data_IF_525511189049
#
_entry.id   IF_525511189049
#
_cell.length_a   1.000
_cell.length_b   1.000
_cell.length_c   1.000
_cell.angle_alpha   90.00
_cell.angle_beta   90.00
_cell.angle_gamma   90.00
#
_symmetry.space_group_name_H-M   'P 1'
#
loop_
_entity.id
_entity.type
_entity.pdbx_description
1 polymer ?
#
# COMPACT_ATOMS: atom_id res chain seq x y z
N UNK A 1 21.26 -59.45 21.13
CA UNK A 1 20.24 -59.39 21.69
C UNK A 1 20.27 -58.06 20.53
N UNK A 2 19.34 -58.83 19.43
CA UNK A 2 18.67 -58.19 18.53
C UNK A 2 18.00 -56.68 18.30
N UNK A 3 18.58 -55.70 18.25
CA UNK A 3 18.16 -54.33 17.96
C UNK A 3 17.30 -54.46 16.55
N UNK A 4 15.84 -54.10 17.01
CA UNK A 4 14.87 -54.36 15.89
C UNK A 4 14.59 -52.36 16.00
N UNK A 5 14.87 -51.53 14.44
CA UNK A 5 14.58 -50.27 14.16
C UNK A 5 13.47 -50.39 13.48
N UNK A 6 12.31 -49.89 14.16
CA UNK A 6 10.97 -49.60 14.23
C UNK A 6 11.06 -48.23 13.06
N UNK A 7 10.78 -48.88 11.35
CA UNK A 7 10.40 -47.61 10.46
C UNK A 7 9.20 -47.54 10.83
N UNK A 8 8.99 -46.24 11.16
CA UNK A 8 7.54 -45.63 11.57
C UNK A 8 7.65 -44.49 9.83
N UNK A 9 6.88 -44.80 9.17
CA UNK A 9 6.42 -44.51 8.08
C UNK A 9 5.36 -43.20 8.92
N UNK A 10 5.56 -41.61 8.65
CA UNK A 10 4.63 -40.86 8.91
C UNK A 10 4.20 -40.50 7.38
N UNK A 11 2.54 -41.32 7.51
CA UNK A 11 1.69 -41.53 6.25
C UNK A 11 1.50 -39.77 6.19
N UNK A 12 1.79 -39.54 5.38
CA UNK A 12 1.39 -37.85 4.12
C UNK A 12 -0.09 -37.84 4.42
N UNK A 13 -0.49 -37.17 5.70
CA UNK A 13 -2.09 -36.40 5.35
C UNK A 13 -1.98 -35.93 4.13
N UNK A 14 -2.32 -35.92 3.13
CA UNK A 14 -2.95 -35.62 1.94
C UNK A 14 -3.89 -34.49 2.99
N UNK A 15 -3.48 -32.98 2.56
CA UNK A 15 -4.29 -31.88 3.37
C UNK A 15 -5.28 -32.17 2.15
N UNK A 16 -6.51 -32.02 2.31
CA UNK A 16 -7.79 -32.24 1.54
C UNK A 16 -8.73 -31.10 2.36
N UNK A 17 -7.87 -30.26 2.17
CA UNK A 17 -9.18 -28.56 2.09
C UNK A 17 -9.55 -28.77 1.59
N UNK A 18 -11.09 -28.39 1.80
CA UNK A 18 -12.26 -28.14 0.72
C UNK A 18 -11.81 -27.14 -0.30
N UNK A 19 -12.15 -27.74 -1.52
CA UNK A 19 -12.18 -27.04 -2.50
C UNK A 19 -12.98 -25.79 -2.71
N UNK A 20 -13.21 -24.50 -2.57
CA UNK A 20 -14.05 -23.21 -2.76
C UNK A 20 -15.56 -23.76 -3.46
N UNK A 21 -14.95 -24.17 -4.90
CA UNK A 21 -15.67 -24.39 -6.15
C UNK A 21 -16.90 -25.23 -5.89
N UNK A 22 -16.61 -26.36 -4.84
CA UNK A 22 -17.01 -27.67 -4.85
C UNK A 22 -18.93 -26.89 -3.66
N UNK A 23 -17.76 -26.54 -2.86
CA UNK A 23 -19.13 -25.45 -1.73
C UNK A 23 -19.91 -24.57 -2.28
N UNK A 24 -19.38 -23.60 -3.03
CA UNK A 24 -20.42 -22.42 -4.25
C UNK A 24 -19.44 -22.22 -5.05
N UNK A 25 -20.12 -22.15 -6.23
CA UNK A 25 -19.20 -21.97 -7.76
C UNK A 25 -19.07 -20.36 -7.96
N UNK A 26 -19.87 -19.33 -7.24
CA UNK A 26 -19.46 -17.96 -7.45
C UNK A 26 -18.52 -17.62 -6.50
N UNK A 27 -17.44 -18.58 -5.55
CA UNK A 27 -16.86 -18.46 -4.75
C UNK A 27 -15.18 -18.42 -5.70
N UNK A 28 -15.32 -18.88 -7.17
CA UNK A 28 -14.21 -19.31 -7.86
C UNK A 28 -14.37 -18.34 -8.84
N UNK A 29 -12.91 -17.88 -9.35
CA UNK A 29 -12.78 -17.43 -10.59
C UNK A 29 -13.36 -17.78 -11.81
N UNK A 30 -14.38 -17.75 -12.52
CA UNK A 30 -14.43 -18.79 -13.70
C UNK A 30 -13.69 -18.82 -14.79
N UNK A 31 -12.80 -19.41 -15.22
CA UNK A 31 -11.65 -19.42 -16.21
C UNK A 31 -12.42 -18.73 -17.38
N UNK A 32 -12.26 -17.63 -17.70
CA UNK A 32 -12.87 -16.88 -18.53
C UNK A 32 -12.41 -17.02 -19.68
N UNK A 33 -13.15 -16.62 -21.17
CA UNK A 33 -12.57 -17.11 -22.62
C UNK A 33 -11.91 -15.73 -22.68
N UNK A 34 -10.51 -15.96 -22.96
CA UNK A 34 -9.07 -15.17 -23.45
C UNK A 34 -9.24 -14.50 -24.80
N UNK A 35 -10.09 -15.34 -25.29
CA UNK A 35 -10.24 -15.21 -26.75
C UNK A 35 -10.40 -13.91 -27.20
N UNK A 36 -9.74 -13.48 -28.55
CA UNK A 36 -10.33 -11.96 -28.67
C UNK A 36 -9.59 -10.62 -27.98
N UNK A 37 -8.89 -10.96 -26.91
CA UNK A 37 -8.23 -10.25 -26.10
C UNK A 37 -7.01 -9.55 -26.79
N UNK A 38 -7.02 -8.55 -26.62
CA UNK A 38 -5.00 -7.73 -27.25
C UNK A 38 -4.40 -7.43 -25.74
N UNK A 39 -3.35 -8.32 -25.75
CA UNK A 39 -2.40 -8.21 -24.56
C UNK A 39 -1.65 -7.18 -24.69
N UNK A 40 -1.11 -6.19 -24.02
CA UNK A 40 -0.32 -4.70 -23.68
C UNK A 40 0.59 -5.26 -22.58
N UNK A 41 1.49 -4.83 -22.64
CA UNK A 41 2.40 -4.60 -21.41
C UNK A 41 2.10 -2.94 -20.60
N UNK A 42 1.98 -3.50 -19.39
CA UNK A 42 1.06 -2.07 -18.53
C UNK A 42 2.53 -1.08 -18.58
N UNK A 43 4.17 -1.28 -18.94
CA UNK A 43 4.89 -0.36 -19.35
C UNK A 43 5.04 0.73 -20.16
N UNK A 44 4.16 -0.10 -21.14
CA UNK A 44 3.65 0.74 -22.38
C UNK A 44 3.19 1.72 -22.05
N UNK A 45 3.30 2.69 -23.35
CA UNK A 45 2.25 4.07 -23.69
C UNK A 45 1.33 2.94 -24.41
N UNK A 46 0.21 3.83 -24.06
CA UNK A 46 -0.37 4.76 -23.18
C UNK A 46 -0.67 4.84 -21.72
N UNK A 47 -0.47 3.59 -21.07
CA UNK A 47 -0.77 3.52 -19.47
C UNK A 47 0.29 4.33 -18.78
N UNK A 48 -0.85 5.05 -18.03
CA UNK A 48 0.25 5.94 -16.68
C UNK A 48 0.10 4.91 -15.20
N UNK A 49 1.42 5.31 -14.86
CA UNK A 49 2.10 4.17 -14.46
C UNK A 49 2.28 4.89 -13.12
N UNK A 50 1.95 5.15 -11.47
CA UNK A 50 2.02 6.17 -10.49
C UNK A 50 2.59 5.28 -9.10
N UNK A 51 2.94 5.97 -8.36
CA UNK A 51 3.67 5.25 -7.00
C UNK A 51 4.55 4.43 -6.93
N UNK A 52 5.56 4.32 -7.86
CA UNK A 52 6.51 3.19 -8.23
C UNK A 52 7.58 3.86 -8.45
N UNK A 53 9.12 3.49 -8.54
CA UNK A 53 10.18 4.00 -9.04
C UNK A 53 10.61 3.40 -10.04
N UNK A 54 10.62 4.34 -11.32
CA UNK A 54 11.03 4.01 -12.58
C UNK A 54 10.37 3.20 -13.41
N UNK A 55 9.23 2.71 -13.41
CA UNK A 55 8.12 1.46 -13.60
C UNK A 55 8.33 1.55 -14.80
N UNK A 56 8.37 2.46 -15.77
CA UNK A 56 9.27 1.85 -17.29
C UNK A 56 10.45 1.00 -17.45
N UNK A 57 10.97 1.21 -16.38
CA UNK A 57 12.71 0.38 -16.77
C UNK A 57 12.41 -1.01 -16.50
N UNK A 58 13.63 -2.16 -17.39
CA UNK A 58 13.68 -3.04 -17.17
C UNK A 58 13.60 -3.63 -16.00
N UNK A 59 13.02 -4.85 -15.84
CA UNK A 59 12.93 -5.83 -14.72
C UNK A 59 11.73 -5.80 -13.85
N UNK A 60 11.52 -6.04 -12.58
CA UNK A 60 10.49 -5.96 -12.16
C UNK A 60 10.18 -4.56 -11.46
N UNK A 61 8.66 -4.67 -11.13
CA UNK A 61 8.64 -3.53 -10.54
C UNK A 61 9.11 -3.09 -9.12
N UNK A 62 9.21 -1.67 -8.79
CA UNK A 62 9.72 -1.53 -7.34
C UNK A 62 9.54 -0.12 -6.85
N UNK A 63 9.57 -0.16 -5.59
CA UNK A 63 9.16 1.49 -4.66
C UNK A 63 10.04 2.69 -4.48
N UNK A 64 11.79 2.04 -4.92
CA UNK A 64 12.66 2.76 -4.49
C UNK A 64 14.02 2.19 -5.23
N UNK A 65 14.81 2.68 -5.46
CA UNK A 65 16.42 1.68 -6.11
C UNK A 65 16.88 0.72 -5.39
N UNK A 66 17.28 -0.08 -5.59
CA UNK A 66 17.80 -1.37 -5.17
C UNK A 66 18.60 -0.95 -4.30
N UNK A 67 19.82 -0.12 -4.78
CA UNK A 67 20.76 0.35 -4.19
C UNK A 67 20.76 1.50 -3.00
N UNK A 68 19.66 1.99 -3.08
CA UNK A 68 19.26 2.98 -2.24
C UNK A 68 18.60 1.31 -0.69
N UNK A 69 17.62 0.90 -1.61
CA UNK A 69 17.04 0.14 -0.25
C UNK A 69 17.85 -1.06 0.25
N UNK A 70 19.20 -1.16 -0.18
CA UNK A 70 20.33 -1.98 0.11
C UNK A 70 20.99 -1.27 1.31
N UNK A 71 21.34 0.13 0.81
CA UNK A 71 22.34 0.72 1.70
C UNK A 71 21.01 1.25 2.99
N UNK A 72 19.76 1.04 3.41
CA UNK A 72 18.98 1.24 4.71
C UNK A 72 19.11 -0.04 5.48
N UNK A 73 18.74 -1.26 5.11
CA UNK A 73 18.88 -2.94 5.70
C UNK A 73 18.45 -3.79 4.83
N UNK A 74 18.27 -5.06 5.22
CA UNK A 74 18.13 -6.14 4.43
C UNK A 74 16.66 -5.92 4.51
N UNK A 75 15.83 -5.61 5.16
CA UNK A 75 14.18 -5.95 5.12
C UNK A 75 13.34 -4.37 4.38
N UNK A 76 14.25 -3.63 4.53
CA UNK A 76 13.67 -2.67 3.37
C UNK A 76 13.72 -3.03 1.90
N UNK A 77 15.30 -3.49 1.97
CA UNK A 77 15.92 -4.60 1.14
C UNK A 77 14.80 -5.23 -0.15
N UNK A 78 14.15 -5.95 0.69
CA UNK A 78 13.60 -7.04 0.54
C UNK A 78 11.68 -6.30 0.16
N UNK A 79 11.08 -5.91 0.97
CA UNK A 79 10.29 -4.82 1.01
C UNK A 79 9.81 -3.72 -0.28
N UNK A 80 11.24 -3.37 -0.37
CA UNK A 80 10.83 -2.39 -1.42
C UNK A 80 10.76 -2.92 -3.03
N UNK A 81 10.65 -4.24 -2.51
CA UNK A 81 10.07 -5.05 -4.38
C UNK A 81 8.90 -5.42 -4.29
N UNK A 82 7.84 -5.22 -2.89
CA UNK A 82 6.68 -5.09 -3.00
C UNK A 82 6.23 -3.64 -3.44
N UNK A 83 5.21 -4.04 -4.34
CA UNK A 83 4.24 -2.52 -5.08
C UNK A 83 3.25 -1.88 -4.26
N UNK A 84 3.20 -2.37 -3.02
CA UNK A 84 2.12 -1.18 -2.24
C UNK A 84 2.27 0.47 -2.36
N UNK A 85 1.10 0.95 -3.23
CA UNK A 85 1.03 2.29 -3.41
C UNK A 85 1.16 1.98 -5.02
N UNK A 86 1.85 1.04 -5.71
CA UNK A 86 1.79 0.95 -7.12
C UNK A 86 0.15 1.42 -8.13
N UNK A 87 0.37 2.18 -8.82
CA UNK A 87 -1.29 1.97 -9.53
C UNK A 87 -0.55 2.62 -10.87
N UNK A 88 -1.77 1.58 -12.02
CA UNK A 88 -1.93 2.01 -13.77
C UNK A 88 -3.24 2.42 -14.31
N UNK A 89 -3.03 3.48 -14.49
CA UNK A 89 -4.40 4.26 -15.02
C UNK A 89 -4.78 4.51 -16.83
N UNK A 90 -5.53 4.33 -16.80
CA UNK A 90 -5.47 4.15 -18.36
C UNK A 90 -7.54 4.42 -18.53
N UNK A 91 -7.28 5.08 -20.34
CA UNK A 91 -9.24 5.11 -20.44
C UNK A 91 -9.30 4.32 -21.06
N UNK A 92 -10.13 3.24 -22.28
CA UNK A 92 -11.12 2.35 -22.15
C UNK A 92 -12.17 1.98 -22.53
N UNK A 93 -12.84 2.00 -23.54
CA UNK A 93 -14.00 1.16 -23.55
C UNK A 93 -14.12 -0.21 -23.70
N UNK A 94 -13.09 -0.97 -23.75
CA UNK A 94 -13.21 -2.24 -23.44
C UNK A 94 -13.78 -2.48 -21.90
N UNK A 95 -15.00 -3.51 -22.52
CA UNK A 95 -15.85 -4.49 -21.57
C UNK A 95 -14.59 -5.72 -20.88
N UNK A 96 -14.04 -6.43 -21.22
CA UNK A 96 -13.34 -7.04 -20.52
C UNK A 96 -11.83 -6.21 -20.21
N UNK A 97 -11.50 -6.69 -19.17
CA UNK A 97 -10.00 -5.64 -18.39
C UNK A 97 -9.65 -7.18 -17.60
N UNK A 98 -8.56 -7.83 -18.47
CA UNK A 98 -7.77 -9.12 -18.40
C UNK A 98 -6.59 -8.49 -17.82
N UNK A 99 -6.12 -9.41 -16.53
CA UNK A 99 -4.65 -9.12 -16.39
C UNK A 99 -3.76 -10.33 -16.17
N UNK A 100 -2.81 -10.63 -16.67
CA UNK A 100 -1.35 -11.44 -17.07
C UNK A 100 -0.56 -10.86 -16.05
N UNK A 101 -0.38 -11.69 -14.87
CA UNK A 101 0.61 -10.84 -13.50
C UNK A 101 1.64 -12.26 -13.56
N UNK A 102 2.98 -11.67 -13.28
CA UNK A 102 4.05 -12.65 -12.77
C UNK A 102 4.75 -11.97 -11.93
N UNK A 103 4.76 -13.25 -10.63
CA UNK A 103 5.47 -12.50 -9.28
C UNK A 103 6.60 -13.63 -8.88
N UNK A 104 7.48 -12.84 -8.46
CA UNK A 104 8.91 -13.61 -8.48
C UNK A 104 8.66 -14.76 -7.39
N UNK A 105 7.82 -14.13 -6.12
CA UNK A 105 6.99 -15.27 -5.34
C UNK A 105 5.77 -14.27 -5.40
N UNK A 106 4.81 -15.12 -3.92
CA UNK A 106 3.86 -14.53 -3.71
C UNK A 106 3.45 -15.08 -1.73
N UNK A 107 3.46 -13.41 -1.57
CA UNK A 107 3.32 -13.42 -0.01
C UNK A 107 1.83 -14.26 0.31
N UNK A 108 2.12 -14.68 1.25
CA UNK A 108 0.69 -15.50 2.13
C UNK A 108 0.91 -15.18 3.89
N UNK A 109 0.17 -14.45 4.42
CA UNK A 109 0.41 -14.44 5.32
C UNK A 109 -1.38 -14.68 6.08
N UNK A 110 -1.30 -15.15 7.20
CA UNK A 110 -2.54 -15.68 8.25
C UNK A 110 -3.62 -15.20 8.22
N UNK A 111 -3.23 -13.98 8.73
CA UNK A 111 -4.24 -13.02 9.59
C UNK A 111 -4.16 -11.73 7.82
N UNK A 112 -3.83 -11.95 6.72
CA UNK A 112 -3.85 -10.55 5.82
C UNK A 112 -4.56 -11.37 4.51
N UNK A 113 -5.79 -11.07 4.03
CA UNK A 113 -6.59 -11.23 3.04
C UNK A 113 -5.73 -11.58 1.29
N UNK A 114 -5.52 -12.42 0.88
CA UNK A 114 -4.85 -12.51 -0.48
C UNK A 114 -5.60 -11.95 -1.49
N UNK A 115 -6.06 -11.01 -1.47
CA UNK A 115 -6.91 -10.09 -2.18
C UNK A 115 -6.24 -8.80 -2.24
N UNK A 116 -5.58 -8.39 -1.16
CA UNK A 116 -4.43 -7.52 -0.60
C UNK A 116 -3.51 -7.99 -0.85
N UNK A 117 -3.00 -8.68 -0.05
CA UNK A 117 -1.24 -9.00 -0.46
C UNK A 117 -0.64 -9.22 -1.46
N UNK A 118 -1.66 -10.26 -2.36
CA UNK A 118 -0.96 -10.44 -3.66
C UNK A 118 -2.12 -10.12 -4.90
N UNK A 119 -3.10 -9.68 -4.81
CA UNK A 119 -3.73 -9.09 -6.00
C UNK A 119 -4.05 -7.67 -6.32
N UNK A 120 -5.19 -7.30 -7.41
CA UNK A 120 -5.30 -5.95 -8.08
C UNK A 120 -6.65 -5.85 -7.67
N UNK A 121 -6.79 -4.56 -7.72
CA UNK A 121 -8.32 -4.48 -7.55
C UNK A 121 -8.52 -2.67 -8.30
N UNK A 122 -9.81 -2.62 -8.84
CA UNK A 122 -10.08 -1.61 -10.28
C UNK A 122 -11.28 -0.61 -9.81
N UNK A 123 -10.72 0.62 -10.16
CA UNK A 123 -11.76 1.54 -9.91
C UNK A 123 -11.78 2.14 -11.01
N UNK A 124 -13.31 2.64 -11.35
CA UNK A 124 -13.62 3.54 -12.25
C UNK A 124 -13.49 5.17 -11.94
N UNK A 125 -12.48 6.15 -12.55
CA UNK A 125 -12.51 7.59 -12.36
C UNK A 125 -13.30 8.35 -12.78
N UNK A 126 -14.43 9.30 -11.60
CA UNK A 126 -15.65 9.83 -12.04
C UNK A 126 -15.65 11.10 -12.41
N UNK A 127 -16.42 11.77 -13.19
CA UNK A 127 -16.04 13.66 -12.11
C UNK A 127 -16.66 13.80 -11.13
N UNK A 128 -17.65 12.88 -10.37
CA UNK A 128 -17.97 12.90 -8.66
C UNK A 128 -17.00 12.34 -7.82
N UNK A 129 -16.04 11.67 -8.49
CA UNK A 129 -14.87 10.81 -7.73
C UNK A 129 -14.71 9.23 -7.74
N UNK A 130 -13.96 8.47 -7.62
CA UNK A 130 -13.60 7.51 -7.98
C UNK A 130 -14.70 6.09 -7.38
N UNK A 131 -15.66 5.08 -7.96
CA UNK A 131 -16.08 4.35 -7.94
C UNK A 131 -15.52 3.23 -7.72
N UNK A 132 -15.66 2.09 -7.22
CA UNK A 132 -14.99 1.16 -7.09
C UNK A 132 -15.92 -0.41 -7.66
N UNK A 133 -15.07 -0.99 -8.45
CA UNK A 133 -15.37 -1.50 -10.02
C UNK A 133 -15.16 -3.18 -9.30
N UNK A 134 -14.08 -3.62 -8.70
CA UNK A 134 -14.04 -4.80 -8.54
C UNK A 134 -12.54 -5.47 -7.80
N UNK A 135 -12.31 -5.98 -7.64
CA UNK A 135 -10.97 -7.05 -7.72
C UNK A 135 -11.10 -7.93 -8.16
N UNK A 136 -9.69 -8.49 -8.58
CA UNK A 136 -9.43 -9.82 -9.16
C UNK A 136 -8.88 -10.96 -8.18
N UNK A 137 -9.40 -12.31 -7.65
CA UNK A 137 -9.51 -12.88 -7.02
C UNK A 137 -8.42 -14.15 -7.51
N UNK A 138 -7.02 -14.34 -7.08
CA UNK A 138 -6.19 -15.28 -7.62
C UNK A 138 -6.73 -16.39 -6.54
N UNK A 139 -6.26 -17.66 -7.06
CA UNK A 139 -6.56 -18.86 -6.31
C UNK A 139 -5.52 -19.04 -5.44
N UNK A 140 -6.21 -19.53 -4.02
CA UNK A 140 -5.61 -19.57 -2.74
C UNK A 140 -4.14 -20.72 -3.30
N UNK A 141 -3.96 -21.56 -4.17
CA UNK A 141 -2.85 -22.04 -4.72
C UNK A 141 -1.58 -21.51 -5.37
N UNK A 142 -2.14 -20.02 -5.47
CA UNK A 142 -0.94 -19.31 -6.28
C UNK A 142 0.23 -19.03 -5.90
N UNK A 143 1.43 -19.40 -6.59
CA UNK A 143 2.99 -19.00 -6.40
C UNK A 143 3.58 -18.02 -7.28
N UNK A 144 3.28 -17.93 -8.26
CA UNK A 144 4.05 -17.25 -8.96
C UNK A 144 3.39 -15.93 -10.11
N UNK A 145 2.17 -15.80 -9.89
CA UNK A 145 0.99 -14.84 -10.80
C UNK A 145 -0.25 -15.83 -11.12
N UNK A 146 -0.98 -15.15 -11.82
CA UNK A 146 -2.49 -15.27 -12.27
C UNK A 146 -2.79 -14.86 -13.52
N UNK A 147 -3.48 -15.12 -14.05
CA UNK A 147 -4.51 -14.60 -15.36
C UNK A 147 -5.95 -14.64 -14.64
N UNK A 148 -6.83 -13.82 -14.75
CA UNK A 148 -7.41 -13.38 -15.02
C UNK A 148 -8.53 -12.28 -15.49
N UNK A 149 -9.82 -12.36 -15.85
CA UNK A 149 -10.61 -11.29 -16.89
C UNK A 149 -11.68 -11.19 -15.56
N UNK A 150 -11.62 -9.41 -15.60
CA UNK A 150 -12.89 -8.84 -15.37
C UNK A 150 -13.87 -8.19 -15.99
N UNK A 151 -15.08 -8.42 -16.28
CA UNK A 151 -16.27 -8.12 -16.95
C UNK A 151 -16.92 -6.94 -16.54
N UNK A 152 -16.82 -5.71 -17.25
CA UNK A 152 -17.83 -4.75 -16.96
C UNK A 152 -19.44 -4.74 -17.45
N UNK A 153 -20.43 -3.87 -17.21
CA UNK A 153 -21.19 -4.23 -17.35
C UNK A 153 -21.80 -3.46 -18.87
N UNK A 154 -20.88 -2.79 -19.75
CA UNK A 154 -21.14 -2.37 -20.88
C UNK A 154 -19.90 -1.74 -21.28
N UNK A 155 -20.24 -1.32 -22.31
CA UNK A 155 -18.49 -1.09 -23.15
C UNK A 155 -18.49 0.78 -23.66
N UNK A 156 -19.00 1.55 -21.91
CA UNK A 156 -18.77 2.81 -22.58
C UNK A 156 -17.89 3.18 -22.03
N UNK A 157 -16.90 4.10 -22.73
CA UNK A 157 -15.27 4.76 -22.15
C UNK A 157 -15.63 4.91 -20.64
N UNK A 158 -14.17 4.52 -20.03
CA UNK A 158 -14.17 4.72 -18.87
C UNK A 158 -12.85 5.19 -18.16
N UNK A 159 -12.28 5.82 -17.53
CA UNK A 159 -10.66 6.30 -16.75
C UNK A 159 -11.13 5.35 -15.74
N UNK A 160 -9.79 4.42 -15.85
CA UNK A 160 -9.48 3.40 -14.77
C UNK A 160 -8.47 3.55 -14.12
N UNK A 161 -8.23 3.34 -12.92
CA UNK A 161 -7.20 3.18 -11.83
C UNK A 161 -7.18 1.69 -11.18
N UNK A 162 -6.03 0.90 -11.57
CA UNK A 162 -5.94 -0.40 -10.77
C UNK A 162 -4.75 -0.54 -10.01
N UNK A 163 -4.63 -0.79 -8.62
CA UNK A 163 -3.66 -0.47 -7.75
C UNK A 163 -3.45 -1.93 -7.75
N UNK A 164 -1.79 -1.95 -7.41
CA UNK A 164 -0.80 -3.01 -7.42
C UNK A 164 -1.23 -3.16 -5.79
N UNK A 165 -0.43 -4.79 -5.89
CA UNK A 165 -0.18 -5.82 -4.67
C UNK A 165 0.56 -5.02 -3.53
N UNK A 166 -0.20 -5.37 -2.23
CA UNK A 166 0.35 -4.42 -1.36
C UNK A 166 1.47 -5.30 -0.13
N UNK A 167 1.88 -6.48 -0.63
CA UNK A 167 2.76 -7.65 0.17
C UNK A 167 3.58 -8.37 -1.00
N UNK A 168 3.55 -8.35 -2.43
CA UNK A 168 3.79 -9.25 -3.42
C UNK A 168 4.86 -8.41 -4.29
N UNK A 169 5.89 -8.66 -5.17
CA UNK A 169 6.59 -7.90 -6.27
C UNK A 169 5.83 -8.28 -7.29
N UNK A 170 5.80 -7.68 -8.51
CA UNK A 170 5.38 -7.79 -9.91
C UNK A 170 6.20 -7.21 -10.65
N UNK A 171 6.81 -9.11 -11.35
CA UNK A 171 7.85 -8.80 -12.40
C UNK A 171 7.20 -8.09 -13.60
N UNK A 172 5.98 -8.88 -14.15
CA UNK A 172 5.47 -8.51 -15.31
C UNK A 172 4.14 -8.70 -15.53
N UNK A 173 3.26 -7.26 -15.96
CA UNK A 173 1.83 -7.03 -15.67
C UNK A 173 1.72 -6.98 -17.11
N UNK A 174 0.64 -7.77 -17.62
CA UNK A 174 -0.13 -7.30 -19.39
C UNK A 174 -1.29 -7.35 -19.01
N UNK A 175 -2.17 -6.20 -19.64
CA UNK A 175 -3.36 -5.72 -19.41
C UNK A 175 -4.08 -5.97 -20.85
N UNK A 176 -5.00 -7.24 -20.91
CA UNK A 176 -5.74 -7.65 -21.89
C UNK A 176 -7.36 -7.17 -22.12
N UNK A 177 -7.25 -6.34 -23.35
CA UNK A 177 -8.31 -5.35 -23.57
C UNK A 177 -9.32 -6.35 -24.94
N UNK A 178 -10.21 -6.11 -25.24
CA UNK A 178 -11.46 -6.54 -26.20
C UNK A 178 -10.57 -5.81 -27.56
N UNK A 179 -10.80 -6.86 -28.40
CA UNK A 179 -10.04 -6.31 -29.90
C UNK A 179 -11.19 -5.07 -30.60
N UNK A 180 -10.06 -4.28 -30.60
CA UNK A 180 -10.55 -2.92 -31.41
C UNK A 180 -11.28 -1.89 -30.72
N UNK A 181 -11.27 -2.35 -29.07
CA UNK A 181 -11.29 -1.18 -27.72
C UNK A 181 -10.31 0.00 -27.66
N UNK A 182 -10.84 1.29 -28.02
CA UNK A 182 -9.83 2.10 -27.57
C UNK A 182 -9.01 2.05 -26.43
N UNK A 183 -7.71 2.90 -26.14
CA UNK A 183 -6.93 3.08 -25.24
C UNK A 183 -6.20 4.17 -25.22
N UNK A 184 -6.30 5.11 -24.29
CA UNK A 184 -5.93 5.85 -23.95
C UNK A 184 -5.19 6.46 -22.41
N UNK A 185 -4.20 7.28 -22.47
CA UNK A 185 -3.63 7.59 -20.69
C UNK A 185 -5.11 7.91 -19.99
N UNK A 186 -4.72 7.44 -18.97
CA UNK A 186 -5.88 7.76 -17.40
C UNK A 186 -6.11 9.27 -17.33
N UNK A 187 -6.73 9.52 -16.34
CA UNK A 187 -7.29 10.99 -15.89
C UNK A 187 -5.91 11.14 -14.70
N UNK A 188 -5.45 12.57 -15.18
CA UNK A 188 -4.76 12.94 -14.36
C UNK A 188 -4.54 13.24 -13.13
N UNK A 189 -3.70 13.34 -12.22
CA UNK A 189 -4.27 13.99 -10.89
C UNK A 189 -4.35 15.45 -10.56
N UNK A 190 -5.22 15.98 -10.38
CA UNK A 190 -5.41 17.29 -10.17
C UNK A 190 -5.16 17.62 -8.73
N UNK A 191 -5.36 17.25 -7.64
CA UNK A 191 -5.39 17.97 -6.31
C UNK A 191 -3.75 18.38 -5.87
N UNK A 192 -2.58 17.66 -6.69
CA UNK A 192 -1.30 18.41 -6.03
C UNK A 192 -0.44 18.14 -7.42
N UNK A 193 0.63 19.33 -7.50
CA UNK A 193 1.73 18.64 -8.84
C UNK A 193 2.25 17.45 -8.57
N UNK A 194 2.53 17.34 -7.10
CA UNK A 194 3.78 16.18 -6.80
C UNK A 194 3.07 15.29 -5.79
N UNK A 195 3.49 14.26 -5.56
CA UNK A 195 3.10 13.09 -4.69
C UNK A 195 2.91 13.23 -3.20
N UNK A 196 2.22 13.12 -2.28
CA UNK A 196 2.50 13.19 -1.06
C UNK A 196 2.99 11.54 -1.04
N UNK A 197 4.48 12.17 -0.08
CA UNK A 197 5.10 10.75 0.40
C UNK A 197 4.75 10.56 2.39
N UNK A 198 4.42 8.71 2.01
CA UNK A 198 3.92 8.11 3.01
C UNK A 198 5.33 7.49 3.64
N UNK A 199 5.73 7.61 4.85
CA UNK A 199 6.98 6.89 5.50
C UNK A 199 6.49 5.65 6.96
N UNK A 200 6.45 4.88 6.78
CA UNK A 200 6.08 3.94 8.27
C UNK A 200 6.24 2.31 8.52
N UNK A 201 5.44 1.89 9.03
CA UNK A 201 5.11 0.37 9.34
C UNK A 201 4.87 -0.33 8.21
N UNK A 202 4.19 -1.54 8.75
CA UNK A 202 3.40 -2.15 7.85
C UNK A 202 2.41 -1.93 8.00
N UNK A 203 1.66 -1.17 8.83
CA UNK A 203 0.59 -0.43 8.71
C UNK A 203 0.29 0.27 7.67
N UNK A 204 1.65 1.56 6.98
CA UNK A 204 1.78 2.63 5.92
C UNK A 204 1.88 1.22 4.90
N UNK A 205 2.06 0.45 5.08
CA UNK A 205 2.43 -0.43 3.47
C UNK A 205 1.04 -1.18 3.23
N UNK A 206 -0.01 -1.26 4.20
CA UNK A 206 -1.11 -1.39 4.22
C UNK A 206 -1.50 -2.94 4.61
N UNK A 207 -0.61 -3.26 5.56
CA UNK A 207 -1.44 -5.18 5.87
C UNK A 207 -2.53 -4.83 6.34
N UNK A 208 -3.45 -5.74 6.40
CA UNK A 208 -4.94 -6.29 6.53
C UNK A 208 -5.59 -5.73 6.05
N UNK A 209 -5.30 -4.38 5.16
CA UNK A 209 -6.05 -4.13 3.77
C UNK A 209 -6.74 -5.46 2.87
N UNK A 210 -7.88 -4.96 3.00
CA UNK A 210 -8.62 -6.50 2.33
C UNK A 210 -8.59 -6.96 0.83
N UNK A 211 -8.12 -5.81 -0.16
CA UNK A 211 -7.52 -5.03 -1.13
C UNK A 211 -6.84 -3.79 -1.24
N UNK A 212 -5.51 -3.25 -2.25
CA UNK A 212 -4.87 -2.11 -2.09
C UNK A 212 -6.03 -1.19 -2.21
N UNK A 213 -6.75 -1.08 -2.91
CA UNK A 213 -7.47 0.19 -2.76
C UNK A 213 -7.77 0.78 -1.51
N UNK A 214 -8.01 0.18 -0.46
CA UNK A 214 -8.30 0.44 0.86
C UNK A 214 -7.19 0.43 2.20
N UNK A 215 -5.84 0.32 1.72
CA UNK A 215 -4.91 0.96 2.27
C UNK A 215 -5.08 2.96 2.38
N UNK A 216 -5.07 3.71 3.68
CA UNK A 216 -5.73 4.43 3.96
C UNK A 216 -4.74 4.96 2.92
N UNK A 217 -3.78 5.27 2.70
CA UNK A 217 -3.20 6.58 1.54
C UNK A 217 -4.27 6.23 0.11
N UNK A 218 -4.47 5.10 -0.15
CA UNK A 218 -5.07 4.65 -1.63
C UNK A 218 -6.59 5.39 -1.79
N UNK A 219 -6.91 5.17 0.04
CA UNK A 219 -8.41 6.14 -0.09
C UNK A 219 -8.16 8.27 -0.40
N UNK A 220 -7.29 8.31 0.87
CA UNK A 220 -6.94 9.68 0.53
C UNK A 220 -6.69 10.06 -0.70
N UNK A 221 -5.94 9.15 -1.76
CA UNK A 221 -5.82 9.57 -2.90
C UNK A 221 -6.65 9.64 -3.90
N UNK A 222 -7.72 8.96 -3.37
CA UNK A 222 -8.81 9.07 -4.36
C UNK A 222 -10.05 10.31 -3.43
N UNK A 223 -10.02 10.59 -2.60
CA UNK A 223 -10.63 11.57 -1.99
C UNK A 223 -10.23 13.17 -2.36
N UNK A 224 -8.68 12.85 -2.37
CA UNK A 224 -8.49 14.33 -2.76
C UNK A 224 -7.35 14.78 -4.10
N UNK A 225 -8.01 13.49 -4.89
CA UNK A 225 -7.71 13.66 -6.38
C UNK A 225 -5.58 14.15 -6.29
N UNK A 226 -5.28 13.23 -6.12
CA UNK A 226 -3.79 13.08 -5.32
C UNK A 226 -2.89 11.73 -5.97
N UNK A 227 -1.91 12.45 -6.24
CA UNK A 227 -0.52 11.09 -6.23
C UNK A 227 -0.11 10.61 -5.08
N UNK A 228 0.11 9.90 -4.85
CA UNK A 228 1.10 9.64 -3.43
C UNK A 228 2.30 7.89 -3.74
N UNK A 229 3.17 8.28 -3.07
CA UNK A 229 4.69 7.29 -2.71
C UNK A 229 4.19 6.88 -1.54
N UNK A 230 3.71 5.16 -1.43
CA UNK A 230 4.41 4.47 -0.37
C UNK A 230 5.33 3.88 -0.03
N UNK A 231 6.07 4.47 0.95
CA UNK A 231 7.33 4.07 1.60
C UNK A 231 7.15 3.35 3.02
N UNK A 232 6.34 2.21 3.14
CA UNK A 232 5.90 1.79 4.41
C UNK A 232 6.62 0.36 3.87
N UNK A 233 7.54 0.02 5.51
CA UNK A 233 8.53 -1.20 5.16
C UNK A 233 8.08 -1.86 6.48
N UNK A 234 7.23 -2.70 6.32
CA UNK A 234 6.87 -3.84 7.02
C UNK A 234 7.87 -4.32 8.17
N UNK A 235 7.90 -4.22 9.69
CA UNK A 235 9.14 -4.46 10.13
C UNK A 235 9.92 -3.86 10.77
N UNK A 236 10.50 -2.56 9.08
CA UNK A 236 11.65 -2.32 8.79
C UNK A 236 12.09 -0.66 9.12
N UNK A 237 10.90 -0.02 9.71
CA UNK A 237 11.02 1.65 8.94
C UNK A 237 11.84 1.84 10.60
N UNK A 238 12.76 1.81 10.01
CA UNK A 238 13.56 2.63 11.55
C UNK A 238 14.05 3.84 11.79
N UNK A 239 13.72 4.79 10.72
CA UNK A 239 14.31 6.01 10.43
C UNK A 239 16.09 6.00 10.36
N UNK A 240 15.95 5.39 9.90
CA UNK A 240 17.78 5.23 9.51
C UNK A 240 18.33 6.45 8.52
N UNK A 241 19.45 7.14 8.52
CA UNK A 241 20.34 8.35 7.92
C UNK A 241 19.67 7.94 6.24
N UNK A 242 20.15 6.40 5.64
CA UNK A 242 20.10 6.74 3.72
C UNK A 242 18.31 6.47 3.74
N UNK A 243 17.88 6.07 4.71
CA UNK A 243 16.88 6.28 3.83
C UNK A 243 16.06 7.54 4.31
N UNK A 244 16.44 8.72 5.32
CA UNK A 244 15.78 9.66 5.57
C UNK A 244 16.52 10.74 4.58
N UNK A 245 17.59 10.59 4.05
CA UNK A 245 18.53 11.08 2.98
C UNK A 245 17.46 10.50 1.62
N UNK A 246 17.13 9.51 1.07
CA UNK A 246 16.62 9.09 0.09
C UNK A 246 15.12 10.05 0.12
N UNK A 247 14.35 9.87 1.06
CA UNK A 247 13.35 10.60 1.47
C UNK A 247 13.36 12.29 1.16
N UNK A 248 14.55 12.68 1.46
CA UNK A 248 13.72 14.26 1.63
C UNK A 248 14.65 14.51 0.59
N UNK A 249 15.11 13.61 -0.54
CA UNK A 249 15.60 14.01 -1.92
C UNK A 249 14.44 13.89 -3.12
N UNK A 250 13.68 13.26 -2.38
CA UNK A 250 12.13 13.06 -3.32
C UNK A 250 10.77 14.72 -3.15
N UNK A 251 10.58 14.62 -4.75
CA UNK A 251 9.96 15.70 -5.25
C UNK A 251 8.74 15.13 -4.18
N UNK A 252 7.75 15.71 -3.43
CA UNK A 252 6.83 15.97 -2.76
C UNK A 252 6.03 16.92 -2.37
N UNK A 253 4.82 16.69 -2.40
CA UNK A 253 3.79 17.78 -2.39
C UNK A 253 3.34 18.02 -0.79
N UNK A 254 3.48 17.12 0.04
CA UNK A 254 3.67 16.68 1.63
C UNK A 254 4.24 15.22 2.24
N UNK A 255 4.40 14.91 3.29
CA UNK A 255 5.10 14.14 4.09
C UNK A 255 4.15 13.96 5.10
N UNK A 256 4.15 12.27 5.34
CA UNK A 256 3.16 11.70 6.10
C UNK A 256 4.22 10.73 6.77
N UNK A 257 4.87 10.86 8.08
CA UNK A 257 4.91 10.24 8.49
C UNK A 257 4.69 9.10 10.08
N UNK A 258 4.50 7.83 10.08
CA UNK A 258 3.87 6.73 10.66
C UNK A 258 4.55 6.02 11.26
N UNK A 259 6.07 5.79 11.64
CA UNK A 259 7.16 4.42 11.81
C UNK A 259 7.06 4.24 13.39
N UNK A 260 7.01 4.75 14.33
CA UNK A 260 7.16 4.43 15.85
C UNK A 260 6.36 3.45 16.62
N UNK A 261 5.87 2.70 15.66
CA UNK A 261 5.28 0.94 15.88
C UNK A 261 6.54 0.36 15.44
N UNK A 262 7.20 0.33 14.49
CA UNK A 262 8.41 -0.37 13.97
C UNK A 262 10.02 0.58 14.29
N UNK A 263 9.86 1.40 15.58
CA UNK A 263 10.90 1.62 16.20
C UNK A 263 11.16 0.42 17.75
N UNK A 264 12.70 -0.07 17.64
CA UNK A 264 12.61 -1.07 18.53
C UNK A 264 12.23 -0.89 20.09
N UNK A 265 12.74 0.26 20.24
CA UNK A 265 11.97 0.84 21.67
C UNK A 265 11.78 2.49 21.69
N UNK A 266 11.20 2.85 22.49
CA UNK A 266 11.01 4.67 22.67
C UNK A 266 12.13 5.28 22.67
N UNK A 267 14.03 5.20 23.42
CA UNK A 267 15.14 5.46 23.06
C UNK A 267 15.54 5.22 21.31
N UNK A 268 15.13 4.45 20.66
CA UNK A 268 15.69 4.17 19.55
C UNK A 268 14.60 5.47 18.36
N UNK A 269 13.24 5.59 19.02
CA UNK A 269 12.31 6.79 18.41
C UNK A 269 12.73 7.43 19.19
N UNK A 270 13.37 8.19 19.98
CA UNK A 270 13.69 9.77 20.38
C UNK A 270 15.18 9.89 19.64
N UNK A 271 15.80 8.58 19.34
CA UNK A 271 17.16 8.98 18.64
C UNK A 271 16.84 9.53 17.04
N UNK A 272 15.93 9.40 16.70
CA UNK A 272 15.54 9.20 15.02
C UNK A 272 14.56 10.48 14.80
N UNK A 273 13.64 10.35 15.53
CA UNK A 273 12.01 10.56 14.88
C UNK A 273 12.48 12.29 14.73
N UNK A 274 13.12 12.91 15.69
CA UNK A 274 13.99 14.59 15.67
C UNK A 274 14.68 14.88 14.43
N UNK A 275 15.42 13.94 14.10
CA UNK A 275 16.25 13.96 13.46
C UNK A 275 15.75 13.84 11.86
N UNK A 276 15.16 12.78 11.90
CA UNK A 276 14.71 13.03 10.13
C UNK A 276 13.47 13.93 10.22
N UNK A 277 12.59 14.40 10.82
CA UNK A 277 12.15 15.97 10.99
C UNK A 277 13.10 17.00 10.25
N UNK A 278 14.16 17.03 11.13
CA UNK A 278 14.86 18.21 10.85
C UNK A 278 15.37 17.82 9.45
N UNK A 279 16.45 16.83 9.00
CA UNK A 279 16.70 16.31 7.83
C UNK A 279 15.36 16.75 6.72
N UNK A 280 14.41 16.11 6.61
CA UNK A 280 13.69 16.24 5.32
C UNK A 280 13.33 17.83 5.48
N UNK A 281 13.00 18.71 6.52
CA UNK A 281 12.94 20.32 6.43
C UNK A 281 13.61 21.10 5.97
N UNK A 282 14.73 20.27 6.11
CA UNK A 282 16.48 21.30 5.65
C UNK A 282 15.97 21.08 4.20
N UNK A 283 15.94 19.89 3.12
CA UNK A 283 15.54 19.80 1.87
C UNK A 283 14.04 20.35 1.96
N UNK A 284 13.07 20.51 2.09
CA UNK A 284 11.29 20.73 1.95
C UNK A 284 10.88 21.57 3.11
N UNK A 285 11.66 22.81 2.63
CA UNK A 285 11.32 23.90 4.01
C UNK A 285 9.22 24.50 3.79
N UNK A 286 8.83 24.00 2.65
CA UNK A 286 7.68 24.90 2.58
C UNK A 286 6.70 23.63 2.79
N UNK A 287 6.74 22.33 2.56
CA UNK A 287 5.99 21.80 2.42
C UNK A 287 4.67 20.82 3.65
N UNK A 288 3.87 20.77 3.91
CA UNK A 288 2.94 20.11 5.35
C UNK A 288 3.88 18.84 5.68
N UNK A 289 4.06 18.91 7.08
CA UNK A 289 5.06 17.42 7.04
C UNK A 289 3.93 17.23 8.65
N UNK A 290 3.56 15.75 8.44
CA UNK A 290 2.60 15.37 9.81
C UNK A 290 2.99 14.14 10.10
N UNK A 291 3.17 14.21 11.45
CA UNK A 291 3.30 13.12 12.20
C UNK A 291 1.96 12.54 12.97
N UNK A 292 2.28 11.49 12.98
CA UNK A 292 0.84 10.38 13.43
C UNK A 292 1.61 9.65 14.14
N UNK A 293 0.77 9.24 15.41
CA UNK A 293 1.30 8.42 16.56
C UNK A 293 0.29 7.15 16.07
N UNK A 294 0.72 6.00 16.84
CA UNK A 294 0.34 4.61 16.32
C UNK A 294 -1.58 4.75 17.30
N UNK A 295 -2.22 4.08 16.46
CA UNK A 295 -3.72 4.55 16.55
C UNK A 295 -4.29 4.09 17.55
N UNK A 296 -3.81 2.91 17.98
CA UNK A 296 -4.74 2.23 19.08
C UNK A 296 -3.24 1.79 20.87
N UNK A 297 -2.55 3.05 20.61
CA UNK A 297 -1.46 2.55 21.61
C UNK A 297 -2.06 2.21 23.06
N UNK A 298 -3.26 2.59 23.71
CA UNK A 298 -3.55 2.39 24.86
C UNK A 298 -4.25 1.21 25.53
N UNK A 299 -4.06 0.18 23.97
CA UNK A 299 -4.42 -1.40 23.86
C UNK A 299 -2.61 -2.11 24.43
N UNK A 300 -1.45 -1.65 24.01
CA UNK A 300 -0.34 -2.14 23.96
C UNK A 300 0.52 -1.48 25.36
N UNK A 301 -0.01 -1.36 26.13
CA UNK A 301 0.72 -0.72 27.69
C UNK A 301 2.64 -1.03 27.05
N UNK A 302 2.50 -2.38 27.26
CA UNK A 302 4.09 -2.89 27.04
C UNK A 302 5.05 -2.46 26.03
N UNK A 303 4.00 -1.81 25.33
CA UNK A 303 5.05 -1.68 24.09
C UNK A 303 5.83 0.10 24.20
N UNK A 304 6.01 0.37 24.87
CA UNK A 304 6.19 1.67 25.51
C UNK A 304 5.22 2.40 24.81
N UNK A 305 3.63 2.66 24.46
CA UNK A 305 3.20 3.60 23.61
C UNK A 305 2.89 4.82 24.26
N UNK A 306 2.87 4.88 25.52
CA UNK A 306 2.86 6.40 25.62
C UNK A 306 4.27 6.93 25.92
N UNK A 307 5.62 6.20 26.37
CA UNK A 307 6.93 7.19 25.78
C UNK A 307 6.87 7.55 24.52
N UNK A 308 6.38 6.17 23.46
CA UNK A 308 6.69 6.78 22.12
C UNK A 308 5.66 7.91 21.49
N UNK A 309 4.87 7.84 21.96
CA UNK A 309 3.70 9.35 21.62
C UNK A 309 3.93 10.43 21.96
N UNK A 310 4.84 10.43 23.62
CA UNK A 310 5.98 11.49 23.91
C UNK A 310 6.90 12.40 22.40
N UNK A 311 7.26 11.00 22.58
CA UNK A 311 8.41 11.22 21.75
C UNK A 311 8.18 12.22 20.21
N UNK A 312 7.06 12.08 19.87
CA UNK A 312 6.62 12.02 18.62
C UNK A 312 5.74 13.95 18.84
N UNK A 313 5.17 13.64 19.90
CA UNK A 313 4.37 14.91 20.73
C UNK A 313 5.76 16.08 20.92
N UNK A 314 7.17 16.17 21.42
CA UNK A 314 8.24 16.59 22.10
C UNK A 314 8.49 16.98 20.22
N UNK A 315 8.91 15.70 19.09
CA UNK A 315 9.55 16.51 17.95
C UNK A 315 8.20 17.47 17.49
N UNK A 316 6.98 17.13 17.67
CA UNK A 316 6.10 18.43 16.62
C UNK A 316 6.38 19.94 17.95
N UNK A 317 6.54 19.73 19.02
CA UNK A 317 6.71 20.99 19.77
C UNK A 317 7.85 21.41 19.25
N UNK A 318 8.91 20.71 19.30
CA UNK A 318 10.22 21.16 18.76
C UNK A 318 9.98 22.09 17.34
N UNK A 319 9.34 21.36 16.50
CA UNK A 319 8.89 22.06 15.12
C UNK A 319 8.28 23.77 15.35
N UNK A 320 7.50 23.50 16.30
CA UNK A 320 6.26 24.82 16.23
C UNK A 320 7.18 25.68 17.19
N UNK A 321 7.98 25.72 18.18
CA UNK A 321 9.02 26.21 18.51
C UNK A 321 10.09 27.00 17.63
N UNK A 322 10.36 26.05 16.88
CA UNK A 322 11.44 26.86 15.28
C UNK A 322 10.57 27.65 14.47
N UNK A 323 9.40 28.13 14.82
CA UNK A 323 8.74 28.48 14.06
C UNK A 323 7.70 27.82 13.16
N UNK A 324 8.28 26.31 12.57
CA UNK A 324 7.55 25.80 11.44
C UNK A 324 5.82 25.97 11.53
N UNK A 325 4.88 26.57 11.03
CA UNK A 325 4.25 26.66 11.10
C UNK A 325 3.46 25.15 9.79
N UNK A 326 4.28 24.53 8.84
CA UNK A 326 3.62 23.51 8.51
C UNK A 326 3.58 21.93 8.51
N UNK A 327 3.42 22.04 10.21
CA UNK A 327 3.69 21.06 10.61
C UNK A 327 2.41 20.79 11.39
N UNK A 328 2.25 19.29 11.49
CA UNK A 328 0.83 18.64 12.26
C UNK A 328 1.46 17.62 12.76
N UNK A 329 0.95 17.13 13.81
CA UNK A 329 0.39 16.33 15.04
C UNK A 329 -0.97 15.52 14.91
N UNK A 330 -1.07 14.24 14.61
CA UNK A 330 -2.56 13.70 14.68
C UNK A 330 -2.02 12.59 16.12
N UNK A 331 -2.58 12.88 17.03
CA UNK A 331 -3.05 11.53 18.41
C UNK A 331 -3.70 10.53 18.00
N UNK A 332 -2.94 9.04 17.80
CA UNK A 332 -3.18 7.90 17.33
C UNK A 332 -4.44 7.67 18.24
N UNK A 333 -4.33 7.54 19.67
CA UNK A 333 -5.28 7.96 20.45
C UNK A 333 -6.70 7.99 20.11
N UNK A 334 -6.83 8.71 19.35
CA UNK A 334 -8.15 9.55 18.86
C UNK A 334 -8.67 8.84 17.86
N UNK A 335 -8.02 8.15 16.69
CA UNK A 335 -8.39 7.79 15.59
C UNK A 335 -9.06 6.64 15.45
N UNK A 336 -9.19 5.57 16.46
CA UNK A 336 -9.85 4.36 16.83
C UNK A 336 -11.26 4.77 17.56
N UNK A 337 -11.04 5.55 18.62
CA UNK A 337 -12.22 5.76 19.65
C UNK A 337 -13.46 5.57 18.96
N UNK A 338 -14.39 5.15 19.33
CA UNK A 338 -16.12 4.90 19.07
C UNK A 338 -16.06 3.11 19.69
N UNK A 339 -17.70 3.13 18.93
CA UNK A 339 -17.82 2.03 19.83
C UNK A 339 -17.69 0.87 18.58
N UNK A 340 -17.16 0.77 17.93
CA UNK A 340 -16.18 -0.14 17.08
C UNK A 340 -14.81 -0.23 16.87
N UNK A 341 -14.24 -0.27 18.10
CA UNK A 341 -12.88 -0.08 18.62
C UNK A 341 -12.25 -1.43 18.22
N UNK A 342 -13.08 -2.53 18.82
CA UNK A 342 -12.32 -3.75 18.76
C UNK A 342 -12.40 -4.28 16.80
N UNK A 343 -13.54 -3.39 16.10
CA UNK A 343 -13.56 -3.84 14.87
C UNK A 343 -12.34 -3.35 14.03
N UNK A 344 -11.59 -1.89 14.76
CA UNK A 344 -10.80 -1.75 13.39
C UNK A 344 -9.49 -2.35 13.34
N UNK A 345 -8.83 -3.34 14.15
CA UNK A 345 -8.12 -4.30 13.90
C UNK A 345 -8.29 -5.72 13.85
N UNK A 346 -7.70 -6.16 12.89
CA UNK A 346 -7.02 -7.61 12.93
C UNK A 346 -6.21 -7.77 14.13
N UNK A 347 -5.39 -8.25 14.52
CA UNK A 347 -4.71 -8.44 15.59
C UNK A 347 -4.07 -7.80 16.72
N UNK A 348 -5.10 -6.93 16.99
CA UNK A 348 -4.65 -5.35 18.17
C UNK A 348 -3.79 -4.42 17.12
N UNK A 349 -2.66 -4.67 16.43
CA UNK A 349 -1.55 -4.37 15.68
C UNK A 349 -2.47 -3.69 14.13
N UNK A 350 -2.66 -4.42 13.19
CA UNK A 350 -2.77 -4.17 11.76
C UNK A 350 -4.38 -3.58 11.70
N UNK A 351 -4.70 -2.78 11.22
CA UNK A 351 -6.02 -2.31 10.82
C UNK A 351 -6.82 -3.25 9.58
N UNK A 352 -7.90 -3.04 9.89
CA UNK A 352 -8.83 -3.36 9.05
C UNK A 352 -9.28 -2.25 8.21
N UNK A 353 -10.19 -2.94 7.20
CA UNK A 353 -10.49 -1.97 6.14
C UNK A 353 -11.44 -0.49 7.07
N UNK A 354 -12.15 -0.47 8.34
CA UNK A 354 -12.46 0.41 9.23
C UNK A 354 -11.69 1.01 9.52
N UNK A 355 -10.44 0.11 10.23
CA UNK A 355 -9.52 0.99 11.07
C UNK A 355 -8.80 1.77 9.82
N UNK A 356 -8.41 1.55 8.87
CA UNK A 356 -7.82 2.23 7.68
C UNK A 356 -8.73 3.29 6.89
N UNK A 357 -10.31 3.25 7.03
CA UNK A 357 -10.97 4.32 6.62
C UNK A 357 -11.18 5.58 7.91
N UNK A 358 -10.78 5.03 9.12
CA UNK A 358 -10.63 6.11 10.21
C UNK A 358 -9.56 6.97 9.98
N UNK A 359 -7.86 5.84 9.76
CA UNK A 359 -6.91 6.66 9.64
C UNK A 359 -6.83 7.65 8.19
N UNK A 360 -7.62 7.42 7.19
CA UNK A 360 -8.39 7.96 6.51
C UNK A 360 -8.95 9.35 6.33
N UNK A 361 -9.63 9.09 7.65
CA UNK A 361 -10.12 10.63 7.75
C UNK A 361 -9.35 11.08 8.65
N UNK A 362 -8.43 10.88 9.49
CA UNK A 362 -7.78 11.55 10.56
C UNK A 362 -6.63 12.33 9.72
N UNK A 363 -6.37 11.50 8.67
CA UNK A 363 -4.60 12.09 7.80
C UNK A 363 -5.51 13.19 6.64
N UNK A 364 -6.54 12.40 5.68
CA UNK A 364 -6.96 13.34 4.86
C UNK A 364 -7.66 14.57 5.43
N UNK A 365 -8.10 14.54 6.17
CA UNK A 365 -8.70 16.10 6.67
C UNK A 365 -7.64 16.98 6.90
N UNK A 366 -6.42 16.62 7.76
CA UNK A 366 -5.36 17.67 7.91
C UNK A 366 -4.58 17.95 6.51
N UNK A 367 -4.24 17.14 5.67
CA UNK A 367 -3.82 17.15 3.93
C UNK A 367 -4.33 18.18 3.41
N UNK A 368 -5.97 17.67 3.24
CA UNK A 368 -6.55 19.11 3.03
C UNK A 368 -6.61 20.01 2.85
N UNK A 369 -6.73 20.36 4.57
CA UNK A 369 -6.41 21.36 5.13
C UNK A 369 -5.08 22.28 5.03
N UNK A 370 -3.68 21.42 5.07
CA UNK A 370 -2.57 21.93 4.78
C UNK A 370 -2.65 22.22 3.33
N UNK A 371 -2.85 21.49 1.97
CA UNK A 371 -2.79 21.64 0.63
C UNK A 371 -3.25 22.91 0.12
N UNK A 372 -4.76 22.81 0.88
CA UNK A 372 -5.65 23.97 0.30
C UNK A 372 -4.84 25.76 0.91
N UNK A 373 -3.78 25.83 1.56
CA UNK A 373 -2.67 26.72 1.59
C UNK A 373 -2.04 27.37 0.93
N UNK A 374 -1.88 26.77 -0.71
CA UNK A 374 -0.83 26.80 -1.39
C UNK A 374 -1.79 27.32 -2.53
N UNK A 375 -3.03 27.09 -2.52
CA UNK A 375 -3.47 28.09 -3.92
C UNK A 375 -3.96 29.49 -3.13
#
# INVERSE_FOLDING_TARGET
LKNKKGNSSMSETKNTGVVPAEVDKNMTAAAADASGLVWRNAKDVPFDIYGLYEPRAEGAFRRMPDEAAAAVNAGVKRNARHTAGGRVRFTTDSRRIALRVKMPYVTKYCHMALTGSSSFDIYEDTPFGSAYVGVYKPAVSITDGFEQIFTLPDSRERSLTLNFPLYSPVSELEIGLDAGASLSGGKKYTGTRLPVVYYGSSITQGACASRPGLAYQAVISRRLDVDFINLGFSGNALGEIPMVEYMAALPMSAFVCDYDHNAPNAAHLAATHCRMYRMIREKNPDIPYIMLSYPDFDRHPEAESEQRRRVIEDTFRYAREQGDSRVWYIDGEGIYRGMEIDACTVDIDHPTDLGFMKMADAVGRILRRAMRRNI
#
